data_IF_050370291042
#
_entry.id   IF_050370291042
#
_cell.length_a   1.000
_cell.length_b   1.000
_cell.length_c   1.000
_cell.angle_alpha   90.00
_cell.angle_beta   90.00
_cell.angle_gamma   90.00
#
_symmetry.space_group_name_H-M   'P 1'
#
loop_
_entity.id
_entity.type
_entity.pdbx_description
1 polymer ?
#
# COMPACT_ATOMS: atom_id res chain seq x y z
N UNK A 1 -5.27 7.13 11.44
CA UNK A 1 -3.91 6.73 12.24
C UNK A 1 -3.33 7.71 10.96
N UNK A 2 -2.84 8.55 11.98
CA UNK A 2 -1.87 9.63 11.62
C UNK A 2 0.01 8.18 11.02
N UNK A 3 0.18 8.33 9.95
CA UNK A 3 1.25 8.24 9.26
C UNK A 3 1.87 9.80 9.27
N UNK A 4 2.34 10.32 9.91
CA UNK A 4 3.02 11.24 9.61
C UNK A 4 4.01 10.25 9.71
N UNK A 5 4.53 10.28 8.58
CA UNK A 5 6.14 10.59 8.71
C UNK A 5 7.06 10.87 9.62
N UNK A 6 7.58 9.68 9.89
CA UNK A 6 8.57 9.72 10.90
C UNK A 6 9.29 10.93 10.80
N UNK A 7 9.20 12.09 11.83
CA UNK A 7 9.90 13.23 11.25
C UNK A 7 11.69 12.56 11.69
N UNK A 8 12.02 13.61 10.36
CA UNK A 8 13.65 12.90 10.80
C UNK A 8 14.92 12.98 11.34
N UNK A 9 13.91 13.26 12.69
CA UNK A 9 14.68 13.21 13.72
C UNK A 9 14.77 11.94 14.44
N UNK A 10 13.55 11.27 14.53
CA UNK A 10 14.01 9.38 14.72
C UNK A 10 14.37 8.47 14.00
N UNK A 11 14.33 8.88 13.04
CA UNK A 11 15.28 7.45 12.06
C UNK A 11 16.68 7.92 12.83
N UNK A 12 17.06 8.84 13.03
CA UNK A 12 18.57 9.51 13.42
C UNK A 12 19.10 8.37 14.86
N UNK A 13 17.59 8.97 15.66
CA UNK A 13 17.74 8.04 17.05
C UNK A 13 17.77 6.64 17.12
N UNK A 14 16.79 5.86 15.96
CA UNK A 14 16.97 4.76 15.93
C UNK A 14 18.92 4.33 15.71
N UNK A 15 19.07 4.67 14.28
CA UNK A 15 20.22 4.74 14.25
C UNK A 15 21.40 4.79 15.20
N UNK A 16 21.61 5.59 15.76
CA UNK A 16 22.35 6.00 16.76
C UNK A 16 22.17 4.85 18.76
N UNK A 17 20.82 4.31 18.36
CA UNK A 17 20.38 3.91 19.58
C UNK A 17 21.00 2.39 19.23
N UNK A 18 21.28 2.14 17.57
CA UNK A 18 21.92 0.76 16.78
C UNK A 18 23.54 0.79 17.26
N UNK A 19 24.05 1.99 17.43
CA UNK A 19 25.48 2.05 17.03
C UNK A 19 25.83 1.63 18.76
N UNK A 20 25.02 2.09 19.88
CA UNK A 20 25.16 2.25 20.68
C UNK A 20 25.07 1.00 22.14
N UNK A 21 24.38 0.00 21.26
CA UNK A 21 23.96 -1.54 21.19
C UNK A 21 25.04 -2.48 21.21
N UNK A 22 25.90 -2.55 21.93
CA UNK A 22 26.90 -3.21 21.64
C UNK A 22 26.70 -4.78 21.94
N UNK A 23 25.53 -5.64 22.69
CA UNK A 23 24.92 -6.81 22.49
C UNK A 23 23.71 -6.89 22.48
N UNK A 24 22.98 -6.03 21.54
CA UNK A 24 21.30 -6.41 21.50
C UNK A 24 20.66 -7.13 20.02
N UNK A 25 21.42 -6.52 19.11
CA UNK A 25 21.03 -6.94 17.65
C UNK A 25 22.37 -7.35 16.76
N UNK A 26 22.19 -8.53 16.08
CA UNK A 26 23.33 -8.88 15.35
C UNK A 26 23.20 -7.62 13.73
N UNK A 27 24.69 -7.12 13.73
CA UNK A 27 24.53 -6.45 12.42
C UNK A 27 24.19 -6.25 11.63
N UNK A 28 23.63 -7.42 10.54
CA UNK A 28 22.79 -7.84 9.70
C UNK A 28 21.44 -7.35 9.60
N UNK A 29 20.78 -6.92 10.62
CA UNK A 29 19.09 -6.24 11.05
C UNK A 29 19.71 -5.00 11.20
N UNK A 30 20.57 -4.36 11.33
CA UNK A 30 20.84 -2.61 11.68
C UNK A 30 20.06 -2.24 10.11
N UNK A 31 18.97 -1.27 10.49
CA UNK A 31 18.88 -0.52 9.48
C UNK A 31 19.80 0.68 8.80
N UNK A 32 19.81 0.97 8.00
CA UNK A 32 20.33 2.49 7.37
C UNK A 32 19.61 3.32 6.73
N UNK A 33 19.97 4.49 6.82
CA UNK A 33 19.14 5.45 6.05
C UNK A 33 18.03 5.32 4.92
N UNK A 34 18.86 4.18 4.33
CA UNK A 34 17.87 3.85 2.89
C UNK A 34 17.26 3.10 2.90
N UNK A 35 16.93 2.28 4.37
CA UNK A 35 16.20 1.32 4.93
C UNK A 35 14.65 2.40 4.70
N UNK A 36 15.09 3.09 5.89
CA UNK A 36 14.05 4.43 6.14
C UNK A 36 12.88 5.22 5.29
N UNK A 37 14.25 5.91 3.73
CA UNK A 37 13.82 6.18 2.96
C UNK A 37 13.10 5.41 2.06
N UNK A 38 13.23 3.64 1.68
CA UNK A 38 12.33 3.11 1.10
C UNK A 38 10.99 2.70 2.08
N UNK A 39 10.95 2.50 3.16
CA UNK A 39 9.96 2.03 3.98
C UNK A 39 8.90 3.66 3.91
N UNK A 40 9.49 4.55 3.84
CA UNK A 40 8.53 6.31 3.72
C UNK A 40 8.17 5.74 2.05
N UNK A 41 8.95 5.71 1.03
CA UNK A 41 8.32 5.70 -0.15
C UNK A 41 7.28 3.84 -0.02
N UNK A 42 7.14 3.15 0.33
CA UNK A 42 6.20 2.20 0.45
C UNK A 42 4.99 2.38 1.08
N UNK A 43 5.14 3.46 2.32
CA UNK A 43 4.05 3.48 3.16
C UNK A 43 3.09 4.76 2.63
N UNK A 44 3.92 5.54 1.31
CA UNK A 44 3.31 6.58 0.20
C UNK A 44 2.23 5.91 -0.45
N UNK A 45 2.87 4.25 -0.77
CA UNK A 45 2.43 3.54 -1.66
C UNK A 45 1.25 2.63 -0.93
N UNK A 46 1.24 2.78 0.01
CA UNK A 46 0.10 1.91 1.14
C UNK A 46 -0.84 2.60 1.32
N UNK A 47 -0.90 3.88 1.36
CA UNK A 47 -1.80 5.26 1.55
C UNK A 47 -2.79 4.57 1.00
N UNK A 48 -3.31 4.74 0.06
CA UNK A 48 -4.64 4.41 -0.77
C UNK A 48 -4.97 3.18 -0.70
N UNK A 49 -3.90 1.97 -0.18
CA UNK A 49 -4.73 0.74 0.28
C UNK A 49 -5.26 0.84 2.54
N UNK A 50 -4.38 1.81 2.87
CA UNK A 50 -5.38 2.05 3.97
C UNK A 50 -6.36 3.00 3.75
N UNK A 51 -6.77 3.90 3.03
CA UNK A 51 -8.12 4.74 3.35
C UNK A 51 -9.01 3.95 2.81
N UNK A 52 -8.62 3.02 1.75
CA UNK A 52 -9.88 1.82 1.07
C UNK A 52 -9.98 1.15 2.48
N UNK A 53 -9.22 0.43 2.92
CA UNK A 53 -9.48 -0.45 4.10
C UNK A 53 -10.17 0.22 5.37
N UNK A 54 -9.94 1.23 5.58
CA UNK A 54 -10.90 1.55 6.54
C UNK A 54 -12.39 2.60 6.34
N UNK A 55 -12.49 2.51 4.52
CA UNK A 55 -13.86 2.54 4.38
C UNK A 55 -14.76 1.49 4.29
N UNK A 56 -13.45 0.26 4.02
CA UNK A 56 -14.67 -1.17 4.40
C UNK A 56 -15.00 -1.50 5.35
N UNK A 57 -13.79 -1.25 6.29
CA UNK A 57 -13.99 -1.92 7.49
C UNK A 57 -14.99 -1.02 8.43
N UNK A 58 -15.78 0.44 7.81
CA UNK A 58 -16.64 1.16 8.47
C UNK A 58 -17.95 0.91 7.88
N UNK A 59 -18.92 -0.20 9.61
CA UNK A 59 -20.11 -0.45 9.29
C UNK A 59 -20.62 0.43 8.31
N UNK A 60 -21.69 -0.36 7.20
CA UNK A 60 -22.73 0.03 6.35
C UNK A 60 -22.35 1.56 5.72
N UNK A 61 -20.71 1.35 5.61
CA UNK A 61 -20.16 2.15 4.28
C UNK A 61 -20.10 2.08 2.48
N UNK A 62 -19.51 0.35 2.98
CA UNK A 62 -19.07 0.07 1.96
C UNK A 62 -19.92 -1.27 1.14
N UNK A 63 -20.50 -0.89 0.15
CA UNK A 63 -22.03 -1.43 -0.36
C UNK A 63 -20.63 -2.44 -1.93
N UNK A 64 -21.14 -3.59 -2.10
CA UNK A 64 -20.81 -4.41 -3.31
C UNK A 64 -20.19 -3.67 -4.51
N UNK A 65 -21.48 -2.51 -4.74
CA UNK A 65 -20.29 -1.98 -6.24
C UNK A 65 -19.42 -1.04 -6.17
N UNK A 66 -18.88 -0.27 -4.65
CA UNK A 66 -18.04 0.12 -4.36
C UNK A 66 -16.38 -0.54 -4.25
N UNK A 67 -16.45 -2.13 -4.54
CA UNK A 67 -15.56 -2.29 -4.78
C UNK A 67 -14.56 -2.23 -5.45
N UNK A 68 -15.71 -2.56 -7.09
CA UNK A 68 -15.21 -2.28 -8.22
C UNK A 68 -14.18 -1.18 -8.41
N UNK A 69 -14.79 0.28 -7.70
CA UNK A 69 -14.54 1.31 -7.59
C UNK A 69 -12.88 1.68 -7.15
N UNK A 70 -12.84 0.83 -5.83
CA UNK A 70 -12.16 0.66 -5.15
C UNK A 70 -10.72 0.36 -5.80
N UNK A 71 -11.21 -1.05 -6.52
CA UNK A 71 -9.88 -2.04 -7.47
C UNK A 71 -9.23 -1.31 -8.45
N UNK A 72 -10.30 -0.40 -9.30
CA UNK A 72 -9.37 0.69 -10.06
C UNK A 72 -8.27 1.81 -9.73
N UNK A 73 -8.98 2.18 -8.35
CA UNK A 73 -8.27 3.35 -7.78
C UNK A 73 -7.24 2.76 -7.54
N UNK A 74 -6.98 1.09 -6.63
CA UNK A 74 -6.08 0.84 -6.26
C UNK A 74 -5.07 -0.05 -7.80
N UNK A 75 -5.16 0.29 -9.27
CA UNK A 75 -5.18 -0.40 -9.83
C UNK A 75 -4.21 0.52 -10.77
N UNK A 76 -4.92 2.31 -11.02
CA UNK A 76 -4.48 3.29 -11.22
C UNK A 76 -3.31 3.74 -10.31
N UNK A 77 -3.48 4.25 -9.17
CA UNK A 77 -2.40 3.75 -8.60
C UNK A 77 -0.95 3.34 -8.28
N UNK A 78 -1.12 2.11 -8.46
CA UNK A 78 -0.20 1.41 -8.92
C UNK A 78 0.53 1.25 -10.12
N UNK A 79 -0.65 1.27 -11.34
CA UNK A 79 0.39 1.83 -13.01
C UNK A 79 1.41 3.21 -12.67
N UNK A 80 0.68 4.27 -12.05
CA UNK A 80 0.74 5.54 -11.64
C UNK A 80 2.37 5.31 -11.20
N UNK A 81 2.80 4.62 -9.95
CA UNK A 81 4.15 3.94 -9.14
C UNK A 81 5.18 3.62 -10.20
N UNK A 82 4.32 2.27 -11.26
CA UNK A 82 5.37 1.11 -11.89
C UNK A 82 5.79 2.72 -12.82
N UNK A 83 4.67 3.29 -13.74
CA UNK A 83 5.34 4.31 -14.61
C UNK A 83 6.17 5.15 -14.69
N UNK A 84 6.57 5.81 -13.17
CA UNK A 84 6.59 7.02 -12.51
C UNK A 84 8.52 6.45 -12.17
N UNK A 85 9.33 7.54 -12.11
CA UNK A 85 10.50 7.64 -11.78
C UNK A 85 10.58 7.95 -10.50
N UNK A 86 9.20 8.49 -9.13
CA UNK A 86 9.47 9.19 -7.84
C UNK A 86 10.04 7.83 -7.23
N UNK A 87 9.68 6.02 -7.86
CA UNK A 87 9.98 5.19 -6.67
C UNK A 87 11.11 4.13 -7.45
N UNK A 88 12.36 3.47 -6.03
CA UNK A 88 13.00 3.08 -6.18
C UNK A 88 12.62 1.79 -7.40
N UNK A 89 13.32 0.95 -8.26
CA UNK A 89 13.18 0.00 -9.00
C UNK A 89 12.64 -1.46 -8.06
N UNK A 90 12.90 -1.18 -6.78
CA UNK A 90 12.54 -2.26 -5.72
C UNK A 90 11.28 -2.58 -6.00
N UNK A 91 10.72 -0.87 -5.48
CA UNK A 91 9.56 -0.32 -4.97
C UNK A 91 8.02 -0.79 -6.06
N UNK A 92 9.18 0.08 -7.54
CA UNK A 92 8.23 -0.37 -8.66
C UNK A 92 8.13 -2.10 -8.72
N UNK A 93 9.03 -2.56 -8.95
CA UNK A 93 8.69 -4.13 -9.27
C UNK A 93 7.90 -4.59 -7.94
N UNK A 94 7.51 -4.35 -6.52
CA UNK A 94 6.93 -4.94 -5.75
C UNK A 94 5.41 -4.69 -6.44
N UNK A 95 5.20 -3.28 -7.04
CA UNK A 95 3.85 -2.42 -7.50
C UNK A 95 3.53 -3.38 -8.53
N UNK A 96 3.78 -3.93 -9.72
CA UNK A 96 4.27 -4.40 -10.42
C UNK A 96 3.60 -6.12 -10.42
N UNK A 97 3.87 -6.90 -9.20
CA UNK A 97 3.46 -7.69 -8.31
C UNK A 97 1.98 -7.37 -7.81
N UNK A 98 1.96 -6.48 -7.40
CA UNK A 98 0.65 -5.82 -6.12
C UNK A 98 -0.61 -5.78 -7.86
N UNK A 99 -0.35 -5.38 -9.16
CA UNK A 99 -0.84 -5.04 -9.95
C UNK A 99 -1.40 -6.22 -10.86
N UNK A 100 -0.35 -7.10 -10.74
CA UNK A 100 -0.94 -8.70 -10.96
C UNK A 100 -2.01 -9.11 -10.06
N UNK A 101 -1.86 -9.05 -8.94
CA UNK A 101 -3.01 -9.76 -7.69
C UNK A 101 -4.45 -9.08 -7.81
N UNK A 102 -4.09 -7.44 -8.14
CA UNK A 102 -5.26 -6.83 -8.20
C UNK A 102 -5.84 -6.99 -9.31
N UNK A 103 -5.38 -7.27 -10.79
CA UNK A 103 -6.34 -7.60 -11.82
C UNK A 103 -6.86 -9.14 -11.67
N UNK A 104 -5.70 -10.02 -10.69
CA UNK A 104 -6.57 -11.60 -10.47
C UNK A 104 -7.96 -11.35 -9.61
N UNK A 105 -7.93 -10.49 -8.84
CA UNK A 105 -9.53 -9.89 -8.17
C UNK A 105 -10.23 -9.15 -8.52
N UNK A 106 -10.02 -8.77 -9.93
CA UNK A 106 -10.73 -8.10 -10.58
C UNK A 106 -11.70 -9.03 -11.33
N UNK A 107 -10.98 -10.34 -12.08
CA UNK A 107 -11.33 -10.92 -12.83
C UNK A 107 -12.45 -11.98 -11.44
N UNK A 108 -11.87 -12.44 -10.63
CA UNK A 108 -12.71 -13.08 -9.57
C UNK A 108 -14.29 -12.60 -9.24
N UNK A 109 -14.39 -10.98 -8.90
CA UNK A 109 -15.38 -9.98 -9.18
C UNK A 109 -15.73 -10.15 -10.17
N UNK A 110 -15.71 -9.99 -11.44
CA UNK A 110 -16.43 -9.29 -12.67
C UNK A 110 -16.80 -11.03 -12.74
N UNK A 111 -16.61 -12.07 -12.84
CA UNK A 111 -17.19 -13.59 -12.66
C UNK A 111 -18.55 -14.14 -11.65
N UNK A 112 -17.99 -12.99 -10.29
CA UNK A 112 -19.43 -13.18 -9.47
C UNK A 112 -20.55 -12.84 -9.72
N UNK A 113 -21.63 -13.49 -9.92
CA UNK A 113 -23.04 -13.16 -9.80
C UNK A 113 -23.55 -11.91 -9.09
N UNK A 114 -23.46 -11.86 -7.87
CA UNK A 114 -23.41 -10.85 -6.65
C UNK A 114 -22.91 -9.15 -7.43
N UNK A 115 -21.57 -9.59 -7.82
CA UNK A 115 -21.17 -8.48 -7.92
C UNK A 115 -21.35 -7.59 -9.25
N UNK A 116 -21.82 -8.72 -10.22
CA UNK A 116 -22.59 -8.45 -11.34
C UNK A 116 -23.69 -7.41 -11.56
N UNK A 117 -24.62 -8.11 -10.49
CA UNK A 117 -26.15 -7.33 -10.37
C UNK A 117 -25.76 -6.11 -9.21
N UNK A 118 -24.97 -6.62 -8.38
CA UNK A 118 -24.45 -4.76 -7.69
C UNK A 118 -24.36 -3.60 -8.32
N UNK A 119 -23.26 -3.96 -9.83
CA UNK A 119 -22.84 -2.93 -10.56
C UNK A 119 -24.19 -2.58 -11.45
N UNK A 120 -25.21 -3.60 -11.95
CA UNK A 120 -26.06 -3.12 -12.84
C UNK A 120 -27.00 -2.36 -12.15
N UNK A 121 -27.02 -2.76 -10.64
CA UNK A 121 -28.21 -1.25 -9.98
C UNK A 121 -27.71 -0.23 -9.40
N UNK A 122 -26.05 0.03 -9.54
CA UNK A 122 -25.32 1.43 -9.65
C UNK A 122 -25.62 2.45 -10.75
N UNK A 123 -25.80 1.43 -11.81
CA UNK A 123 -26.33 2.07 -13.17
C UNK A 123 -27.45 2.35 -13.82
N UNK A 124 -27.84 1.55 -13.20
CA UNK A 124 -29.97 1.66 -13.35
C UNK A 124 -30.84 2.63 -12.31
#
# INVERSE_FOLDING_TARGET
MELNLLPTHQHNQIIEWQRHKRHGIDRKYYLEKSDFNLARHLAEVMNIFYEITLQISTPGSARLSNIVVFIDQITEHLSTAISGTKYPPVLRNACQVGLKLTNKYYSLTDMSPLYRIAIGMLVS
#
